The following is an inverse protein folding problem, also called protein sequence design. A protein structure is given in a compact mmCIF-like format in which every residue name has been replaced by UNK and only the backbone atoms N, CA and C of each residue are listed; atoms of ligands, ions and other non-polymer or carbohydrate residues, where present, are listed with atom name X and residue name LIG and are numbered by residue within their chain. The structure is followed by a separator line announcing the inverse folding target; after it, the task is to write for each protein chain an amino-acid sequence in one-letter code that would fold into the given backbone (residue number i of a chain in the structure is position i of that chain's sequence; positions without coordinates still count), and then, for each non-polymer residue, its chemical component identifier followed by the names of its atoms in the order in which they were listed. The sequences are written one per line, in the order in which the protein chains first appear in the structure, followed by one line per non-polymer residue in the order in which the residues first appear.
data_IF_596598730056
#
_entry.id   IF_596598730056
#
_cell.length_a   1.000
_cell.length_b   1.000
_cell.length_c   1.000
_cell.angle_alpha   90.00
_cell.angle_beta   90.00
_cell.angle_gamma   90.00
#
_symmetry.space_group_name_H-M   'P 1'
#
loop_
_entity.id
_entity.type
_entity.pdbx_description
1 polymer ?
#
# COMPACT_ATOMS: atom_id res chain seq x y z
N UNK A 1 -3.33 -7.91 10.72
CA UNK A 1 -3.32 -6.59 10.95
C UNK A 1 -3.82 -5.47 9.72
N UNK A 2 -3.90 -6.03 8.87
CA UNK A 2 -4.91 -5.43 7.56
C UNK A 2 -5.96 -4.42 7.97
N UNK A 3 -6.75 -5.28 9.00
CA UNK A 3 -8.48 -4.11 9.79
C UNK A 3 -7.47 -3.09 10.06
N UNK A 4 -6.85 -3.22 11.02
CA UNK A 4 -6.26 -2.26 12.00
C UNK A 4 -5.91 -1.07 10.83
N UNK A 5 -4.86 -1.81 9.66
CA UNK A 5 -4.77 -0.38 8.95
C UNK A 5 -6.11 0.14 7.94
N UNK A 6 -6.87 -0.43 7.55
CA UNK A 6 -8.00 0.28 6.96
C UNK A 6 -8.47 0.70 8.41
N UNK A 7 -8.94 0.48 9.26
CA UNK A 7 -9.57 1.53 10.23
C UNK A 7 -8.77 2.52 10.19
N UNK A 8 -7.69 3.38 10.30
CA UNK A 8 -6.69 4.09 10.35
C UNK A 8 -6.55 5.13 8.80
N UNK A 9 -6.58 4.56 7.88
CA UNK A 9 -7.16 4.48 6.48
C UNK A 9 -8.20 4.83 6.30
N UNK A 10 -9.39 4.80 6.25
CA UNK A 10 -10.67 5.28 5.70
C UNK A 10 -11.41 5.68 6.96
N UNK A 11 -10.52 5.63 8.33
CA UNK A 11 -11.44 6.18 9.35
C UNK A 11 -12.40 5.77 10.08
N UNK A 12 -13.02 4.52 9.24
CA UNK A 12 -14.02 3.55 9.67
C UNK A 12 -13.64 3.09 10.64
N UNK A 13 -14.33 2.21 11.54
CA UNK A 13 -13.98 1.49 12.77
C UNK A 13 -13.32 1.80 13.68
N UNK A 14 -13.07 2.95 13.84
CA UNK A 14 -12.09 3.72 15.17
C UNK A 14 -13.07 4.21 15.95
N UNK A 15 -12.14 4.02 17.36
CA UNK A 15 -12.43 4.32 18.69
C UNK A 15 -13.25 5.57 18.10
N UNK A 16 -14.27 6.55 19.04
CA UNK A 16 -14.57 8.15 18.73
C UNK A 16 -13.33 8.63 19.57
N UNK A 17 -12.73 8.30 20.06
CA UNK A 17 -11.15 9.29 20.08
C UNK A 17 -10.32 9.12 19.49
N UNK A 18 -10.13 8.25 18.56
CA UNK A 18 -9.27 8.55 17.08
C UNK A 18 -9.43 9.02 15.62
N UNK A 19 -8.65 9.17 15.33
CA UNK A 19 -8.83 9.76 13.54
C UNK A 19 -8.20 8.99 12.69
N UNK A 20 -8.53 9.60 11.07
CA UNK A 20 -7.66 9.11 10.39
C UNK A 20 -6.32 9.38 10.23
N UNK A 21 -5.28 8.32 10.70
CA UNK A 21 -3.79 8.75 10.74
C UNK A 21 -3.18 7.76 10.01
N UNK A 22 -2.33 8.34 8.74
CA UNK A 22 -1.64 7.68 7.83
C UNK A 22 -0.80 7.04 7.68
N UNK A 23 -0.06 7.93 9.00
CA UNK A 23 1.81 7.23 9.73
C UNK A 23 1.26 6.09 9.73
N UNK A 24 0.20 5.72 10.84
CA UNK A 24 -0.71 4.72 11.30
C UNK A 24 -0.78 3.61 10.80
N UNK A 25 -1.58 3.66 9.88
CA UNK A 25 -1.81 3.00 8.56
C UNK A 25 -0.80 2.61 7.90
N UNK A 26 0.29 2.91 7.73
CA UNK A 26 1.38 2.39 6.68
C UNK A 26 1.78 1.81 7.73
N UNK A 27 2.61 2.28 8.80
CA UNK A 27 2.74 0.84 10.00
C UNK A 27 2.31 0.03 9.76
N UNK A 28 1.52 -0.12 9.87
CA UNK A 28 0.19 -1.51 9.82
C UNK A 28 0.05 -2.19 8.49
N UNK A 29 0.54 -1.31 7.23
CA UNK A 29 0.15 -2.06 6.35
C UNK A 29 1.76 -2.60 6.27
N UNK A 30 2.90 -1.87 6.47
CA UNK A 30 3.91 -2.57 6.78
C UNK A 30 4.46 -3.53 7.25
N UNK A 31 3.77 -3.55 8.38
CA UNK A 31 4.25 -4.84 9.70
C UNK A 31 3.17 -5.86 8.68
N UNK A 32 2.16 -5.94 7.62
CA UNK A 32 1.67 -6.89 7.41
C UNK A 32 2.50 -7.75 6.34
N UNK A 33 2.63 -6.58 5.44
CA UNK A 33 4.08 -7.00 4.35
C UNK A 33 4.69 -7.57 4.88
N UNK A 34 5.51 -7.37 6.06
CA UNK A 34 6.35 -8.14 6.45
C UNK A 34 6.41 -9.56 7.21
N UNK A 35 5.31 -9.80 7.90
CA UNK A 35 4.79 -11.15 8.33
C UNK A 35 4.44 -11.95 7.48
N UNK A 36 4.21 -11.38 6.34
CA UNK A 36 3.15 -12.20 4.77
C UNK A 36 4.06 -12.92 4.46
N UNK A 37 5.68 -12.61 4.38
CA UNK A 37 6.43 -12.76 3.72
C UNK A 37 7.06 -13.83 4.07
N UNK A 38 6.52 -14.36 5.33
CA UNK A 38 7.17 -15.21 6.45
C UNK A 38 6.34 -16.65 6.74
N UNK A 39 5.61 -16.71 6.15
CA UNK A 39 4.75 -18.22 6.15
C UNK A 39 4.65 -18.13 4.60
N UNK A 40 5.89 -19.08 4.37
CA UNK A 40 6.77 -20.11 3.19
C UNK A 40 5.90 -20.92 3.48
N UNK A 41 4.69 -21.43 3.88
CA UNK A 41 3.90 -22.56 4.59
C UNK A 41 2.37 -22.96 4.09
N UNK A 42 2.06 -22.77 2.94
CA UNK A 42 1.46 -23.65 2.27
C UNK A 42 -0.48 -23.89 2.64
N UNK A 43 -0.57 -23.33 3.39
CA UNK A 43 -2.07 -22.93 3.83
C UNK A 43 -2.66 -21.83 3.20
N UNK A 44 -3.38 -22.49 2.25
CA UNK A 44 -4.26 -21.87 1.34
C UNK A 44 -5.49 -21.24 1.92
N UNK A 45 -5.61 -21.02 2.86
CA UNK A 45 -6.81 -19.70 3.43
C UNK A 45 -7.71 -19.27 2.38
N UNK A 46 -9.23 -19.68 2.00
CA UNK A 46 -10.05 -19.34 1.27
C UNK A 46 -10.26 -17.59 1.68
N UNK A 47 -9.95 -17.31 3.20
CA UNK A 47 -9.77 -16.13 3.05
C UNK A 47 -8.89 -15.04 2.15
N UNK A 48 -9.88 -13.94 1.73
CA UNK A 48 -8.81 -13.25 1.15
C UNK A 48 -8.01 -11.99 1.84
N UNK A 49 -6.35 -12.54 2.28
CA UNK A 49 -5.65 -11.49 2.44
C UNK A 49 -5.53 -10.52 1.61
N UNK A 50 -5.37 -9.31 1.41
CA UNK A 50 -5.36 -8.30 0.38
C UNK A 50 -4.46 -9.05 -0.49
N UNK A 51 -3.96 -8.65 -1.66
CA UNK A 51 -2.69 -9.26 -2.57
C UNK A 51 -1.61 -8.39 -2.15
N UNK A 52 -0.47 -8.52 -1.85
CA UNK A 52 0.93 -7.90 -1.78
C UNK A 52 0.78 -6.53 -2.69
N UNK A 53 0.63 -6.50 -3.87
CA UNK A 53 0.76 -5.62 -5.12
C UNK A 53 -0.79 -4.46 -4.65
N UNK A 54 -1.79 -4.74 -3.76
CA UNK A 54 -2.64 -4.10 -3.66
C UNK A 54 -2.37 -2.99 -2.56
N UNK A 55 -1.85 -3.66 -1.46
CA UNK A 55 -1.01 -3.02 -0.33
C UNK A 55 0.16 -2.10 -0.52
N UNK A 56 0.88 -2.24 -1.26
CA UNK A 56 2.02 -1.43 -1.86
C UNK A 56 1.61 -0.32 -2.95
N UNK A 57 0.34 -0.80 -3.79
CA UNK A 57 -0.26 0.59 -4.63
C UNK A 57 -1.05 1.67 -3.35
N UNK A 58 -1.39 1.21 -2.28
CA UNK A 58 -2.31 1.31 -1.22
C UNK A 58 -1.33 2.32 -0.69
N UNK A 59 -0.09 2.19 -0.21
CA UNK A 59 0.98 2.51 0.62
C UNK A 59 1.73 4.09 -0.56
N UNK A 60 2.05 3.55 -1.26
CA UNK A 60 2.43 4.66 -2.60
C UNK A 60 1.50 5.78 -2.83
N UNK A 61 -0.25 5.68 -2.83
CA UNK A 61 -1.26 6.77 -2.85
C UNK A 61 -1.24 7.15 -1.86
N UNK A 62 -0.94 6.57 -0.51
CA UNK A 62 -1.18 7.39 0.15
C UNK A 62 0.32 8.60 0.73
N UNK A 63 1.51 8.08 -0.06
CA UNK A 63 2.84 8.78 0.02
C UNK A 63 2.77 9.83 -1.12
N UNK A 64 2.13 9.53 -2.02
CA UNK A 64 2.09 10.56 -3.26
C UNK A 64 1.22 11.92 -2.72
N UNK A 65 -0.61 11.39 -2.38
CA UNK A 65 -1.31 12.50 -1.84
C UNK A 65 -1.10 13.19 -0.72
N UNK A 66 -0.03 12.65 0.20
CA UNK A 66 -0.25 13.35 1.56
C UNK A 66 -1.64 13.45 2.22
N UNK A 67 -1.14 14.04 3.51
CA UNK A 67 -2.17 14.28 4.53
C UNK A 67 -2.68 13.50 5.67
N UNK A 68 -3.27 13.70 6.26
CA UNK A 68 -3.94 13.06 7.91
C UNK A 68 -2.84 12.40 8.54
N UNK A 69 -1.77 13.35 8.48
CA UNK A 69 -0.14 13.78 9.21
C UNK A 69 0.64 12.78 8.99
N UNK A 70 0.71 12.62 7.06
CA UNK A 70 1.44 12.08 6.63
C UNK A 70 2.62 13.13 5.61
N UNK A 71 3.59 13.71 5.30
CA UNK A 71 3.90 14.56 4.44
C UNK A 71 4.12 13.54 2.95
N UNK A 72 3.96 14.00 1.97
CA UNK A 72 4.28 13.64 0.58
C UNK A 72 5.75 13.47 0.39
N UNK A 73 5.62 12.17 -0.17
CA UNK A 73 6.98 11.38 -0.63
C UNK A 73 6.65 10.60 -2.01
N UNK A 74 6.68 11.42 -2.78
CA UNK A 74 6.54 11.19 -4.34
C UNK A 74 8.10 10.87 -4.87
N UNK A 75 8.58 10.21 -4.43
CA UNK A 75 10.24 9.17 -4.19
C UNK A 75 9.87 7.99 -3.92
N UNK A 76 9.19 7.76 -2.54
CA UNK A 76 9.02 6.63 -2.21
C UNK A 76 7.79 5.96 -2.18
N UNK A 77 6.70 7.37 -3.30
CA UNK A 77 5.76 6.75 -4.19
C UNK A 77 5.61 5.81 -5.40
N UNK A 78 6.91 6.64 -5.83
CA UNK A 78 7.14 5.96 -6.72
C UNK A 78 7.92 4.76 -7.18
N UNK A 79 8.99 4.35 -5.68
CA UNK A 79 9.89 2.79 -5.59
C UNK A 79 8.40 1.93 -5.15
N UNK A 80 7.53 2.24 -4.58
CA UNK A 80 6.26 1.41 -4.07
C UNK A 80 5.27 1.07 -5.05
N UNK A 81 4.80 1.76 -6.00
CA UNK A 81 4.28 1.42 -7.45
C UNK A 81 5.16 0.65 -8.10
N UNK A 82 6.47 0.75 -8.16
CA UNK A 82 7.29 -0.22 -9.19
C UNK A 82 7.22 -1.11 -8.31
N UNK A 83 7.30 -1.75 -7.23
CA UNK A 83 7.29 -2.91 -6.62
C UNK A 83 6.14 -3.08 -6.78
N UNK A 84 4.32 -2.76 -6.64
CA UNK A 84 3.44 -2.76 -6.86
C UNK A 84 3.15 -3.73 -8.09
N UNK A 85 3.67 -3.61 -8.87
CA UNK A 85 4.02 -3.40 -10.50
C UNK A 85 4.13 -4.96 -10.78
N UNK A 86 5.65 -4.82 -10.13
CA UNK A 86 6.66 -6.40 -9.81
C UNK A 86 5.35 -7.30 -9.48
N UNK A 87 5.23 -7.21 -8.21
CA UNK A 87 4.34 -8.04 -7.47
C UNK A 87 2.94 -8.02 -8.52
N UNK A 88 2.66 -7.41 -8.95
CA UNK A 88 1.48 -7.85 -9.96
C UNK A 88 1.56 -8.66 -11.12
N UNK A 89 2.88 -8.53 -11.34
CA UNK A 89 3.15 -8.92 -12.71
C UNK A 89 3.41 -10.72 -12.50
N UNK A 90 3.97 -10.70 -11.25
CA UNK A 90 4.17 -12.15 -10.50
C UNK A 90 2.61 -13.06 -10.47
N UNK A 91 1.95 -11.87 -9.73
CA UNK A 91 0.73 -12.28 -9.91
C UNK A 91 -0.57 -12.91 -11.27
N UNK A 92 0.39 -12.77 -12.47
CA UNK A 92 -0.52 -12.37 -13.42
C UNK A 92 -1.33 -11.12 -13.64
N UNK A 93 -0.99 -10.17 -13.16
CA UNK A 93 -1.86 -9.14 -13.61
C UNK A 93 -1.08 -7.99 -14.34
N UNK A 94 -0.68 -8.49 -15.21
CA UNK A 94 -0.18 -7.95 -16.03
C UNK A 94 -0.71 -6.49 -16.89
N UNK A 95 -1.97 -6.42 -16.74
CA UNK A 95 -2.99 -4.85 -17.12
C UNK A 95 -2.53 -3.63 -15.70
N UNK A 96 -2.74 -4.31 -14.43
CA UNK A 96 -2.82 -3.88 -13.29
C UNK A 96 -1.22 -3.42 -13.21
N UNK A 97 -0.26 -4.49 -13.41
CA UNK A 97 0.98 -3.73 -13.34
C UNK A 97 1.16 -2.58 -14.19
N UNK A 98 0.89 -2.92 -15.37
CA UNK A 98 0.73 -1.19 -16.60
C UNK A 98 0.73 -0.47 -16.03
N UNK A 99 -0.78 -0.60 -15.27
CA UNK A 99 -1.24 0.73 -14.47
C UNK A 99 -0.09 1.64 -13.39
N UNK A 100 0.45 0.66 -12.13
CA UNK A 100 1.16 0.81 -11.40
C UNK A 100 2.48 1.35 -12.26
N UNK A 101 3.16 1.04 -13.09
CA UNK A 101 3.95 1.57 -13.63
C UNK A 101 4.11 3.00 -14.29
N UNK A 102 2.61 3.13 -14.65
CA UNK A 102 2.56 4.60 -15.11
C UNK A 102 2.33 5.68 -13.82
N UNK A 103 1.42 5.02 -13.04
CA UNK A 103 1.44 5.84 -11.00
C UNK A 103 2.70 6.31 -10.60
N UNK A 104 3.92 5.00 -10.72
CA UNK A 104 4.98 5.27 -10.38
C UNK A 104 5.75 6.54 -11.29
N UNK A 105 5.39 6.93 -12.39
CA UNK A 105 6.33 7.38 -13.48
C UNK A 105 5.96 8.77 -13.20
N UNK A 106 3.68 9.25 -12.97
CA UNK A 106 3.61 10.34 -12.42
C UNK A 106 3.71 10.45 -11.06
N UNK A 107 4.52 9.47 -9.90
CA UNK A 107 4.89 10.03 -8.48
C UNK A 107 6.54 10.89 -9.10
N UNK A 108 7.02 10.05 -9.44
CA UNK A 108 8.49 10.78 -9.96
C UNK A 108 8.66 11.93 -10.74
N UNK A 109 7.16 12.42 -11.72
CA UNK A 109 7.40 13.84 -12.30
C UNK A 109 7.22 14.92 -11.83
N UNK A 110 6.31 14.50 -10.39
CA UNK A 110 5.59 15.60 -9.06
C UNK A 110 7.33 16.25 -8.76
N UNK A 111 8.30 15.22 -8.81
CA UNK A 111 9.71 15.75 -8.04
C UNK A 111 10.09 16.85 -9.00
N UNK A 112 10.17 16.88 -10.49
CA UNK A 112 11.19 17.27 -11.15
C UNK A 112 10.02 18.85 -11.77
N UNK A 113 8.94 18.85 -11.02
CA UNK A 113 7.99 19.98 -11.13
C UNK A 113 8.00 21.48 -10.34
#
# INVERSE_FOLDING_TARGET
MILVARAFDTGLNLSPDRCRDWPEALHWYNTALETTDCDEGGEFDGMQDEPRYALLAREAEMLVTGGCGLEKDPQRSGDLYTQAAEAAMEAMKGRLANQYYQLAEEAWAQMEG
#
